data_IF_408193062175
#
_entry.id   IF_408193062175
#
_cell.length_a   1.000
_cell.length_b   1.000
_cell.length_c   1.000
_cell.angle_alpha   90.00
_cell.angle_beta   90.00
_cell.angle_gamma   90.00
#
_symmetry.space_group_name_H-M   'P 1'
#
loop_
_entity.id
_entity.type
_entity.pdbx_description
1 polymer ?
#
# COMPACT_ATOMS: atom_id res chain seq x y z
N UNK A 1 -35.72 31.55 34.22
CA UNK A 1 -35.68 30.15 34.10
C UNK A 1 -35.53 29.26 32.91
N UNK A 2 -35.86 29.63 31.73
CA UNK A 2 -35.49 28.74 30.50
C UNK A 2 -34.26 28.21 30.57
N UNK A 3 -33.24 29.48 30.49
CA UNK A 3 -31.66 28.95 30.11
C UNK A 3 -31.21 28.53 31.57
N UNK A 4 -31.43 28.27 32.56
CA UNK A 4 -31.28 27.90 33.69
C UNK A 4 -31.45 26.13 33.72
N UNK A 5 -32.70 25.94 33.15
CA UNK A 5 -33.09 24.55 33.13
C UNK A 5 -32.00 23.49 31.94
N UNK A 6 -32.09 24.91 30.98
CA UNK A 6 -31.21 24.13 29.41
C UNK A 6 -29.61 23.54 29.90
N UNK A 7 -29.34 24.62 30.90
CA UNK A 7 -27.67 24.59 31.22
C UNK A 7 -28.03 23.26 32.48
N UNK A 8 -28.45 23.17 33.35
CA UNK A 8 -28.67 21.89 34.12
C UNK A 8 -29.00 20.68 32.99
N UNK A 9 -29.79 20.66 31.93
CA UNK A 9 -30.13 19.14 31.16
C UNK A 9 -28.66 19.33 30.65
N UNK A 10 -28.07 20.59 29.98
CA UNK A 10 -26.56 19.98 29.50
C UNK A 10 -25.38 19.32 30.17
N UNK A 11 -25.60 20.14 31.48
CA UNK A 11 -24.43 19.64 32.61
C UNK A 11 -24.95 18.13 33.24
N UNK A 12 -26.05 18.02 33.39
CA UNK A 12 -26.22 16.66 33.46
C UNK A 12 -26.23 15.33 32.69
N UNK A 13 -25.93 15.42 31.39
CA UNK A 13 -26.31 15.24 30.32
C UNK A 13 -24.97 14.69 30.19
N UNK A 14 -23.78 15.70 30.35
CA UNK A 14 -22.62 15.57 30.10
C UNK A 14 -21.68 14.44 31.47
N UNK A 15 -22.44 14.79 32.77
CA UNK A 15 -21.82 13.69 34.25
C UNK A 15 -22.20 12.95 33.40
N UNK A 16 -23.24 12.25 33.23
CA UNK A 16 -23.61 11.10 32.85
C UNK A 16 -23.14 10.12 31.77
N UNK A 17 -22.60 10.91 30.88
CA UNK A 17 -21.92 10.49 29.36
C UNK A 17 -20.06 10.86 29.82
N UNK A 18 -19.85 11.21 30.89
CA UNK A 18 -18.12 11.44 31.05
C UNK A 18 -17.73 10.22 31.68
N UNK A 19 -18.40 9.32 32.08
CA UNK A 19 -17.14 8.08 32.13
C UNK A 19 -17.19 6.85 31.27
N UNK A 20 -18.51 6.90 30.47
CA UNK A 20 -18.48 6.00 29.06
C UNK A 20 -17.57 6.43 28.03
N UNK A 21 -17.45 7.93 28.12
CA UNK A 21 -16.23 8.85 26.82
C UNK A 21 -14.59 8.63 27.30
N UNK A 22 -14.68 8.35 28.35
CA UNK A 22 -13.22 8.23 29.04
C UNK A 22 -12.99 6.92 29.12
N UNK A 23 -14.00 5.69 28.91
CA UNK A 23 -13.62 4.08 29.34
C UNK A 23 -13.18 3.94 27.54
N UNK A 24 -14.00 4.20 27.02
CA UNK A 24 -14.46 4.66 25.18
C UNK A 24 -12.74 5.20 24.75
N UNK A 25 -12.29 5.97 25.25
CA UNK A 25 -11.02 6.81 24.71
C UNK A 25 -10.02 5.90 24.87
N UNK A 26 -9.75 5.61 26.30
CA UNK A 26 -9.02 4.61 26.89
C UNK A 26 -8.64 3.12 25.85
N UNK A 27 -9.90 3.15 24.64
CA UNK A 27 -8.86 1.80 23.95
C UNK A 27 -8.43 1.94 23.10
N UNK A 28 -8.09 3.38 22.79
CA UNK A 28 -6.81 4.06 21.43
C UNK A 28 -5.48 4.69 22.70
N UNK A 29 -5.31 4.51 23.87
CA UNK A 29 -4.53 4.50 24.55
C UNK A 29 -3.52 3.33 24.98
N UNK A 30 -2.72 2.94 23.54
CA UNK A 30 -2.06 1.71 23.34
C UNK A 30 -1.05 1.75 24.67
N UNK A 31 -1.77 0.38 25.29
CA UNK A 31 -1.17 -0.20 26.61
C UNK A 31 -1.71 -1.23 26.38
N UNK A 32 -0.45 -2.26 26.59
CA UNK A 32 -0.59 -3.82 26.16
C UNK A 32 -1.50 -4.42 27.01
N UNK A 33 -2.78 -4.77 26.83
CA UNK A 33 -3.62 -5.76 27.46
C UNK A 33 -3.36 -7.00 26.81
N UNK A 34 -1.96 -7.76 27.42
CA UNK A 34 -1.92 -8.90 26.87
C UNK A 34 -2.78 -10.06 27.13
N UNK A 35 -3.41 -10.45 26.01
CA UNK A 35 -4.64 -11.33 26.29
C UNK A 35 -3.93 -13.33 26.35
N UNK A 36 -3.98 -14.30 27.21
CA UNK A 36 -3.44 -15.23 27.51
C UNK A 36 -3.45 -15.93 26.11
N UNK A 37 -2.06 -15.94 25.35
CA UNK A 37 -2.68 -17.17 24.23
C UNK A 37 -2.34 -18.26 24.37
N UNK A 38 -1.47 -18.76 26.09
CA UNK A 38 -1.19 -20.31 25.93
C UNK A 38 -1.32 -20.35 27.42
N UNK A 39 -3.25 -21.40 27.22
CA UNK A 39 -3.74 -22.23 28.15
C UNK A 39 -2.97 -23.19 28.93
N UNK A 40 -2.50 -23.87 27.91
CA UNK A 40 -1.79 -25.02 28.10
C UNK A 40 -0.31 -24.73 29.34
N UNK A 41 0.42 -24.08 29.17
CA UNK A 41 1.47 -23.71 29.78
C UNK A 41 1.74 -22.83 30.90
N UNK A 42 2.28 -23.30 31.82
CA UNK A 42 2.11 -22.60 33.57
C UNK A 42 3.46 -21.40 33.12
N UNK A 43 2.05 -20.17 32.91
CA UNK A 43 3.44 -18.91 33.46
C UNK A 43 2.76 -17.90 34.17
N UNK A 44 3.68 -16.94 34.90
CA UNK A 44 2.93 -16.44 36.06
C UNK A 44 2.22 -15.30 35.54
N UNK A 45 1.24 -14.69 34.98
CA UNK A 45 0.45 -13.50 34.54
C UNK A 45 1.47 -12.10 35.42
N UNK A 46 1.94 -11.31 34.86
CA UNK A 46 2.70 -9.99 34.93
C UNK A 46 1.24 -9.83 36.11
N UNK A 47 1.39 -8.85 37.02
CA UNK A 47 0.50 -8.24 37.79
C UNK A 47 -0.52 -7.26 36.59
N UNK A 48 -1.88 -7.72 36.20
CA UNK A 48 -2.64 -7.01 35.02
C UNK A 48 -2.84 -6.02 35.71
N UNK A 49 -2.77 -4.36 35.33
CA UNK A 49 -3.02 -3.48 35.96
C UNK A 49 -4.77 -3.41 35.53
N UNK A 50 -5.12 -3.94 36.22
CA UNK A 50 -6.96 -4.12 36.84
C UNK A 50 -7.00 -2.73 36.33
N UNK A 51 -7.19 -2.25 34.84
CA UNK A 51 -7.65 -1.13 34.56
C UNK A 51 -9.40 -1.09 34.59
N UNK A 52 -9.98 -0.42 35.42
CA UNK A 52 -11.75 -0.44 35.84
C UNK A 52 -12.68 -0.02 34.40
N UNK A 53 -10.94 0.40 33.28
CA UNK A 53 -11.90 1.16 32.23
C UNK A 53 -12.27 0.62 31.17
N UNK A 54 -11.61 -0.58 31.49
CA UNK A 54 -11.88 -1.33 30.42
C UNK A 54 -13.34 -1.94 29.97
N UNK A 55 -14.23 -1.28 29.86
CA UNK A 55 -15.67 -1.60 30.06
C UNK A 55 -15.50 -1.89 28.18
N UNK A 56 -15.15 -1.31 27.28
CA UNK A 56 -15.10 -1.28 26.06
C UNK A 56 -14.18 -2.33 25.31
N UNK A 57 -14.16 -2.98 24.45
CA UNK A 57 -13.14 -3.75 23.76
C UNK A 57 -12.51 -3.40 22.42
N UNK A 58 -12.00 -3.40 21.87
CA UNK A 58 -11.50 -3.19 20.68
C UNK A 58 -11.61 -4.59 19.59
N UNK A 59 -13.15 -4.78 18.96
CA UNK A 59 -13.25 -5.63 18.12
C UNK A 59 -12.21 -6.05 17.16
N UNK A 60 -11.69 -6.87 16.82
CA UNK A 60 -10.91 -7.14 15.96
C UNK A 60 -11.00 -6.86 14.04
N UNK A 61 -12.49 -7.63 14.63
CA UNK A 61 -13.34 -7.09 13.15
C UNK A 61 -13.18 -5.79 12.86
N UNK A 62 -12.98 -4.77 13.37
CA UNK A 62 -12.99 -3.56 12.87
C UNK A 62 -11.70 -2.83 12.70
N UNK A 63 -10.50 -3.48 12.75
CA UNK A 63 -9.12 -3.40 12.17
C UNK A 63 -9.04 -3.36 10.57
N UNK A 64 -9.75 -2.45 10.50
CA UNK A 64 -9.41 -2.37 8.85
C UNK A 64 -8.24 -1.57 8.24
N UNK A 65 -7.38 -3.38 8.05
CA UNK A 65 -5.84 -3.03 7.15
C UNK A 65 -6.55 -2.38 5.61
N UNK A 66 -5.94 -1.09 5.60
CA UNK A 66 -6.26 -0.60 4.05
C UNK A 66 -5.20 -1.05 2.90
N UNK A 67 -5.35 -1.79 2.05
CA UNK A 67 -4.19 -2.46 1.39
C UNK A 67 -3.46 -1.23 0.36
N UNK A 68 -2.15 -1.00 0.61
CA UNK A 68 -1.10 -0.30 -0.48
C UNK A 68 -1.18 -0.71 -1.80
N UNK A 69 -1.10 0.16 -2.47
CA UNK A 69 -1.17 0.29 -3.78
C UNK A 69 -0.22 0.90 -4.60
N UNK A 70 0.23 0.33 -5.88
CA UNK A 70 1.52 1.52 -5.99
C UNK A 70 1.12 0.87 -7.98
N UNK A 71 1.38 2.42 -8.32
CA UNK A 71 1.20 2.80 -10.00
C UNK A 71 2.29 2.30 -10.77
N UNK A 72 2.39 1.10 -11.67
CA UNK A 72 3.23 0.84 -12.58
C UNK A 72 3.19 1.63 -13.70
N UNK A 73 3.94 2.45 -14.01
CA UNK A 73 3.97 3.28 -15.08
C UNK A 73 5.08 2.27 -16.10
N UNK A 74 3.91 2.09 -17.25
CA UNK A 74 4.81 1.22 -18.44
C UNK A 74 5.21 2.24 -19.32
N UNK A 75 6.33 2.03 -19.50
CA UNK A 75 7.27 2.74 -20.57
C UNK A 75 7.01 2.21 -21.59
N UNK A 76 6.96 3.16 -22.82
CA UNK A 76 6.57 2.76 -24.48
C UNK A 76 7.56 1.97 -25.12
N UNK A 77 7.36 0.70 -25.47
CA UNK A 77 8.74 0.05 -26.16
C UNK A 77 8.64 0.70 -27.34
N UNK A 78 10.07 1.89 -27.15
CA UNK A 78 10.45 2.08 -28.65
C UNK A 78 10.57 1.01 -30.24
N UNK A 79 9.97 0.55 -30.60
CA UNK A 79 10.84 -0.18 -31.81
C UNK A 79 11.65 0.79 -32.83
N UNK A 80 13.12 0.19 -32.92
CA UNK A 80 13.90 0.86 -33.54
C UNK A 80 13.60 0.42 -35.27
N UNK A 81 13.55 1.98 -35.93
CA UNK A 81 12.86 1.30 -37.32
C UNK A 81 14.52 0.83 -38.00
N UNK A 82 14.90 0.12 -38.35
CA UNK A 82 16.29 -0.14 -38.99
C UNK A 82 16.32 -0.54 -40.58
N UNK A 83 16.60 0.87 -41.05
CA UNK A 83 16.66 1.05 -42.68
C UNK A 83 18.15 -0.13 -43.31
N UNK A 84 17.66 -1.14 -43.13
CA UNK A 84 18.92 -2.08 -44.11
C UNK A 84 18.93 -1.68 -45.94
N UNK A 85 19.99 -0.83 -46.11
CA UNK A 85 20.87 -0.23 -47.09
C UNK A 85 20.70 -1.39 -47.98
N UNK A 86 19.79 -1.62 -49.07
CA UNK A 86 19.44 -2.10 -50.23
C UNK A 86 20.30 -1.77 -51.17
N UNK A 87 21.70 -2.74 -51.53
CA UNK A 87 22.39 -2.00 -52.52
C UNK A 87 21.42 -3.07 -53.56
N UNK A 88 21.17 -2.30 -54.61
CA UNK A 88 20.73 -2.96 -56.00
C UNK A 88 21.90 -3.15 -56.84
N UNK A 89 22.79 -4.00 -56.75
CA UNK A 89 23.74 -4.14 -57.56
C UNK A 89 23.26 -4.21 -58.98
N UNK A 90 23.45 -2.83 -59.62
CA UNK A 90 23.82 -2.76 -61.43
C UNK A 90 24.70 -3.39 -62.15
N UNK A 91 24.99 -4.44 -61.67
CA UNK A 91 26.32 -4.63 -62.62
C UNK A 91 25.67 -5.68 -63.69
N UNK A 92 25.38 -4.97 -64.62
CA UNK A 92 25.20 -6.08 -66.01
C UNK A 92 26.33 -6.39 -66.88
N UNK A 93 26.82 -7.47 -67.19
CA UNK A 93 27.94 -8.10 -67.87
C UNK A 93 27.90 -7.81 -69.00
N UNK A 94 29.15 -7.23 -69.84
CA UNK A 94 29.15 -7.28 -71.34
C UNK A 94 28.64 -8.03 -72.04
N UNK A 95 27.76 -8.00 -73.13
CA UNK A 95 27.75 -9.08 -74.05
C UNK A 95 29.20 -9.28 -74.98
N UNK A 96 29.70 -8.77 -74.36
CA UNK A 96 31.79 -9.67 -75.20
C UNK A 96 32.40 -9.41 -74.54
N UNK A 97 33.07 -10.52 -74.44
CA UNK A 97 34.54 -10.68 -73.84
C UNK A 97 35.49 -9.83 -74.87
N UNK A 98 36.61 -9.03 -74.20
CA UNK A 98 37.49 -8.18 -74.43
C UNK A 98 38.62 -9.84 -74.69
N UNK A 99 38.86 -9.22 -75.89
CA UNK A 99 39.73 -10.12 -76.87
C UNK A 99 41.19 -10.10 -76.08
N UNK A 100 41.77 -11.00 -76.18
CA UNK A 100 43.26 -11.39 -75.05
C UNK A 100 44.33 -10.19 -76.04
N UNK A 101 45.65 -9.18 -74.98
CA UNK A 101 46.30 -8.58 -75.48
C UNK A 101 46.60 -8.97 -76.97
N UNK A 102 47.16 -7.86 -77.78
CA UNK A 102 47.90 -8.58 -79.17
C UNK A 102 49.43 -8.99 -78.75
N UNK A 103 49.62 -9.93 -79.55
CA UNK A 103 50.70 -10.64 -79.30
C UNK A 103 51.71 -9.90 -80.29
N UNK A 104 52.70 -9.45 -79.66
CA UNK A 104 53.52 -8.86 -80.39
C UNK A 104 54.20 -7.33 -79.45
N UNK A 105 54.67 -7.26 -78.66
CA UNK A 105 55.36 -6.30 -78.34
C UNK A 105 56.77 -6.57 -78.02
#
# INVERSE_FOLDING_TARGET
MKIFKDIFLIVTAVLILLPSTVSFSHIFTSHDHTLCDNYAEKHYHAKSIDCDLHKFHKNPALTIELPTYTLVIESPIQEGIFDYYQFLNEYEPLHFDLRGPPHFA
#
